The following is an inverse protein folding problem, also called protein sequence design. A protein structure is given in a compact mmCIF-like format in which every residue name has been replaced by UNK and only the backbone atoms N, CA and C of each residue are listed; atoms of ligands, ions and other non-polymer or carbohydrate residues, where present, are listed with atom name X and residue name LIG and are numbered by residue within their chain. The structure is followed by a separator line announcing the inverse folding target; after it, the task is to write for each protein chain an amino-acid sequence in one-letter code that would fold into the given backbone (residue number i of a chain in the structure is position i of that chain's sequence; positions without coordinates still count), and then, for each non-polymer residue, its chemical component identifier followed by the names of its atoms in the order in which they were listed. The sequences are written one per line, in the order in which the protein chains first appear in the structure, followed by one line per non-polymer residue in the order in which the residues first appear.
data_IF_809129920783
#
_entry.id   IF_809129920783
#
_cell.length_a   1.000
_cell.length_b   1.000
_cell.length_c   1.000
_cell.angle_alpha   90.00
_cell.angle_beta   90.00
_cell.angle_gamma   90.00
#
_symmetry.space_group_name_H-M   'P 1'
#
loop_
_entity.id
_entity.type
_entity.pdbx_description
1 polymer ?
#
# COMPACT_ATOMS: atom_id res chain seq x y z
N UNK A 1 -21.64 -38.90 -14.46
CA UNK A 1 -20.86 -37.06 -14.42
C UNK A 1 -20.10 -37.54 -12.72
N UNK A 2 -18.91 -37.21 -12.51
CA UNK A 2 -18.23 -37.06 -11.19
C UNK A 2 -19.27 -36.63 -10.33
N UNK A 3 -19.58 -37.29 -9.30
CA UNK A 3 -20.50 -36.38 -7.98
C UNK A 3 -19.83 -35.37 -7.42
N UNK A 4 -18.42 -35.39 -7.67
CA UNK A 4 -17.67 -34.14 -6.68
C UNK A 4 -17.50 -33.00 -6.77
N UNK A 5 -18.19 -31.78 -6.53
CA UNK A 5 -18.35 -30.54 -6.50
C UNK A 5 -17.08 -29.99 -5.50
N UNK A 6 -16.37 -29.24 -5.73
CA UNK A 6 -15.21 -28.91 -4.62
C UNK A 6 -14.67 -28.31 -5.40
N UNK A 7 -13.51 -27.08 -4.24
CA UNK A 7 -12.23 -26.50 -4.57
C UNK A 7 -11.10 -26.84 -3.90
N UNK A 8 -10.36 -26.97 -4.30
CA UNK A 8 -9.06 -27.40 -3.33
C UNK A 8 -7.43 -26.20 -3.78
N UNK A 9 -6.95 -25.89 -2.65
CA UNK A 9 -6.05 -24.58 -3.00
C UNK A 9 -4.62 -26.00 -2.69
N UNK A 10 -4.28 -25.71 -3.73
CA UNK A 10 -3.02 -26.94 -3.49
C UNK A 10 -1.55 -25.67 -3.73
N UNK A 11 -0.25 -25.91 -3.12
CA UNK A 11 0.16 -25.15 -2.93
C UNK A 11 1.57 -25.52 -2.98
N UNK A 12 2.64 -25.29 -3.52
CA UNK A 12 3.80 -25.90 -4.42
C UNK A 12 5.12 -24.51 -4.32
N UNK A 13 6.63 -24.84 -4.21
CA UNK A 13 7.26 -24.60 -4.76
C UNK A 13 7.81 -24.26 -6.21
N UNK A 14 7.88 -23.07 -7.17
CA UNK A 14 8.74 -23.03 -7.99
C UNK A 14 9.98 -24.04 -8.63
N UNK A 15 10.71 -24.17 -7.69
CA UNK A 15 12.37 -24.65 -7.76
C UNK A 15 12.12 -25.83 -6.91
N UNK A 16 11.05 -27.15 -6.53
CA UNK A 16 10.20 -28.53 -6.25
C UNK A 16 11.41 -28.30 -4.72
N UNK A 17 11.54 -27.25 -3.97
CA UNK A 17 12.06 -27.23 -2.69
C UNK A 17 10.86 -27.44 -1.53
N UNK A 18 10.70 -28.16 -0.82
CA UNK A 18 9.59 -28.13 0.01
C UNK A 18 9.41 -27.15 0.95
N UNK A 19 7.26 -27.47 0.39
CA UNK A 19 6.80 -26.29 1.03
C UNK A 19 6.20 -26.67 2.26
N UNK A 20 6.64 -27.63 3.27
CA UNK A 20 6.52 -28.45 4.22
C UNK A 20 5.62 -27.27 4.93
N UNK A 21 6.35 -26.03 5.37
CA UNK A 21 6.32 -24.87 6.65
C UNK A 21 5.11 -24.52 5.85
N UNK A 22 4.78 -24.07 4.63
CA UNK A 22 3.56 -23.32 3.95
C UNK A 22 2.45 -24.18 4.25
N UNK A 23 2.72 -25.75 3.69
CA UNK A 23 1.63 -26.56 4.31
C UNK A 23 1.04 -26.47 5.26
N UNK A 24 1.42 -26.38 6.49
CA UNK A 24 1.80 -26.74 7.89
C UNK A 24 0.93 -25.50 7.92
N UNK A 25 1.77 -24.55 7.88
CA UNK A 25 0.42 -23.27 8.61
C UNK A 25 -0.55 -22.84 7.66
N UNK A 26 -0.72 -23.29 6.55
CA UNK A 26 -2.15 -23.27 5.81
C UNK A 26 -2.97 -24.17 6.40
N UNK A 27 -2.75 -25.67 6.71
CA UNK A 27 -3.29 -26.79 7.26
C UNK A 27 -3.99 -26.22 8.78
N UNK A 28 -2.98 -26.10 9.39
CA UNK A 28 -2.73 -25.17 11.02
C UNK A 28 -4.18 -24.41 10.73
N UNK A 29 -4.01 -23.24 9.79
CA UNK A 29 -5.14 -21.75 10.43
C UNK A 29 -6.26 -22.40 9.36
N UNK A 30 -6.55 -22.89 8.65
CA UNK A 30 -7.65 -22.93 7.51
C UNK A 30 -8.03 -24.27 7.46
N UNK A 31 -7.14 -25.44 6.92
CA UNK A 31 -7.82 -26.72 6.92
C UNK A 31 -8.06 -27.59 8.43
N UNK A 32 -7.79 -27.37 9.03
CA UNK A 32 -8.17 -27.82 10.66
C UNK A 32 -9.35 -27.55 11.05
N UNK A 33 -9.49 -25.75 10.74
CA UNK A 33 -10.61 -25.50 11.30
C UNK A 33 -12.24 -25.74 10.41
N UNK A 34 -11.61 -25.70 9.26
CA UNK A 34 -12.62 -26.23 7.87
C UNK A 34 -13.29 -28.08 8.03
N UNK A 35 -12.27 -28.73 8.73
CA UNK A 35 -12.33 -29.88 8.74
C UNK A 35 -13.13 -30.22 10.12
N UNK A 36 -12.89 -29.83 10.91
CA UNK A 36 -14.05 -29.93 12.46
C UNK A 36 -15.14 -29.11 12.07
N UNK A 37 -15.39 -28.04 11.09
CA UNK A 37 -16.88 -27.01 10.77
C UNK A 37 -17.16 -28.30 9.99
N UNK A 38 -16.88 -29.20 8.83
CA UNK A 38 -17.38 -29.76 7.79
C UNK A 38 -17.74 -31.16 8.24
N UNK A 39 -17.13 -31.98 9.92
CA UNK A 39 -17.54 -32.85 10.47
C UNK A 39 -18.85 -32.22 11.47
N UNK A 40 -18.91 -31.29 11.58
CA UNK A 40 -20.79 -30.57 12.41
C UNK A 40 -21.48 -30.58 11.23
N UNK A 41 -21.17 -30.93 9.83
CA UNK A 41 -22.41 -31.00 8.83
C UNK A 41 -21.72 -29.27 8.23
N UNK A 42 -20.95 -28.97 8.40
CA UNK A 42 -20.71 -27.41 7.42
C UNK A 42 -19.85 -28.00 5.95
N UNK A 43 -19.93 -26.73 5.02
CA UNK A 43 -19.03 -27.17 4.32
C UNK A 43 -17.90 -26.42 4.33
N UNK A 44 -16.54 -27.23 3.51
CA UNK A 44 -15.20 -27.29 3.52
C UNK A 44 -15.51 -26.04 2.31
N UNK A 45 -14.78 -24.78 2.38
CA UNK A 45 -14.98 -24.11 0.94
C UNK A 45 -13.86 -22.70 2.00
N UNK A 46 -12.69 -22.82 1.08
CA UNK A 46 -11.54 -21.62 1.10
C UNK A 46 -12.20 -20.48 0.65
N UNK A 47 -12.21 -19.57 1.14
CA UNK A 47 -12.83 -18.13 0.68
C UNK A 47 -11.67 -17.03 0.42
N UNK A 48 -11.81 -16.29 -0.79
CA UNK A 48 -10.83 -15.17 -1.11
C UNK A 48 -9.06 -16.17 -0.44
N UNK A 49 -8.92 -17.22 -1.85
CA UNK A 49 -7.50 -17.88 -1.61
C UNK A 49 -6.16 -16.91 -1.43
N UNK A 50 -5.84 -15.84 -2.08
CA UNK A 50 -5.40 -14.99 -2.62
C UNK A 50 -4.87 -14.03 -1.07
N UNK A 51 -5.83 -13.70 -0.34
CA UNK A 51 -6.04 -13.17 0.82
C UNK A 51 -5.14 -13.87 1.86
N UNK A 52 -5.87 -15.69 1.92
CA UNK A 52 -5.31 -16.35 2.85
C UNK A 52 -3.98 -16.80 2.68
N UNK A 53 -3.42 -17.42 1.57
CA UNK A 53 -2.14 -17.03 0.74
C UNK A 53 -1.25 -16.04 1.17
N UNK A 54 -1.90 -14.77 1.36
CA UNK A 54 -0.81 -13.23 1.75
C UNK A 54 -0.76 -13.61 3.48
N UNK A 55 -1.78 -14.29 4.12
CA UNK A 55 -1.68 -14.53 5.27
C UNK A 55 -1.11 -15.42 6.09
N UNK A 56 -0.44 -16.31 5.38
CA UNK A 56 0.39 -17.71 5.20
C UNK A 56 1.87 -17.45 4.86
N UNK A 57 1.93 -16.55 4.07
CA UNK A 57 2.99 -15.81 3.80
C UNK A 57 3.69 -14.79 4.51
N UNK A 58 2.86 -14.10 5.72
CA UNK A 58 2.97 -12.98 6.12
C UNK A 58 3.37 -13.76 7.34
N UNK A 59 2.79 -15.05 8.01
CA UNK A 59 2.80 -16.11 9.29
C UNK A 59 4.61 -17.02 9.18
N UNK A 60 4.68 -17.42 7.56
CA UNK A 60 5.73 -18.06 7.57
C UNK A 60 7.24 -16.67 7.65
N UNK A 61 6.84 -15.70 7.33
CA UNK A 61 7.86 -14.35 7.19
C UNK A 61 8.20 -13.67 8.72
N UNK A 62 6.99 -14.44 9.54
CA UNK A 62 7.41 -13.94 10.98
C UNK A 62 8.22 -14.80 12.08
N UNK A 63 7.97 -16.27 11.28
CA UNK A 63 8.56 -17.72 12.02
C UNK A 63 10.26 -17.71 11.25
N UNK A 64 10.25 -17.56 10.01
CA UNK A 64 11.32 -18.14 9.63
C UNK A 64 12.21 -16.53 9.35
N UNK A 65 13.15 -16.01 10.17
CA UNK A 65 14.19 -15.34 10.39
C UNK A 65 15.23 -15.54 9.43
N UNK A 66 15.20 -16.61 8.66
CA UNK A 66 16.60 -17.39 8.28
C UNK A 66 16.42 -18.04 7.35
N UNK A 67 17.20 -18.05 5.91
CA UNK A 67 17.12 -18.81 5.00
C UNK A 67 16.33 -18.38 3.66
N UNK A 68 16.99 -19.18 2.57
CA UNK A 68 17.36 -18.49 1.39
C UNK A 68 15.31 -18.17 0.62
N UNK A 69 14.79 -16.88 0.27
CA UNK A 69 13.67 -16.91 -0.10
C UNK A 69 13.19 -17.70 -1.32
N UNK A 70 12.04 -18.00 -1.36
CA UNK A 70 11.60 -19.32 -2.33
C UNK A 70 10.85 -18.65 -3.37
N UNK A 71 10.31 -18.94 -4.28
CA UNK A 71 9.08 -18.64 -4.85
C UNK A 71 8.48 -19.51 -4.92
N UNK A 72 7.34 -19.35 -5.41
CA UNK A 72 5.97 -20.17 -4.59
C UNK A 72 4.83 -19.58 -5.71
N UNK A 73 4.14 -20.95 -6.03
CA UNK A 73 3.04 -21.22 -6.75
C UNK A 73 1.82 -21.67 -6.15
N UNK A 74 0.74 -21.42 -5.86
CA UNK A 74 -0.36 -21.35 -5.36
C UNK A 74 -1.47 -22.01 -6.57
N UNK A 75 -1.85 -23.31 -6.66
CA UNK A 75 -3.18 -23.71 -7.90
C UNK A 75 -4.31 -23.91 -6.82
N UNK A 76 -5.11 -23.16 -7.43
CA UNK A 76 -6.68 -22.95 -6.94
C UNK A 76 -7.37 -23.61 -7.70
N UNK A 77 -7.90 -24.67 -7.64
CA UNK A 77 -8.62 -25.65 -8.25
C UNK A 77 -10.06 -25.67 -8.25
N UNK A 78 -11.22 -25.51 -8.86
CA UNK A 78 -12.48 -25.20 -8.77
C UNK A 78 -13.11 -26.47 -9.51
N UNK A 79 -13.59 -27.45 -8.98
CA UNK A 79 -14.52 -27.97 -9.94
C UNK A 79 -16.38 -27.82 -9.59
N UNK A 80 -17.04 -27.19 -10.13
CA UNK A 80 -18.16 -26.41 -9.73
C UNK A 80 -19.26 -26.89 -11.13
N UNK A 81 -19.14 -28.13 -11.06
CA UNK A 81 -20.06 -28.78 -12.34
C UNK A 81 -20.61 -28.42 -13.33
N UNK A 82 -20.52 -27.20 -14.04
CA UNK A 82 -20.43 -27.06 -15.26
C UNK A 82 -19.20 -27.14 -15.77
N UNK A 83 -17.84 -26.46 -15.30
CA UNK A 83 -16.47 -27.04 -16.20
C UNK A 83 -15.34 -26.81 -15.01
N UNK A 84 -14.22 -27.62 -14.90
CA UNK A 84 -13.11 -27.58 -14.23
C UNK A 84 -12.66 -26.26 -14.54
N UNK A 85 -12.11 -25.33 -13.89
CA UNK A 85 -11.37 -24.52 -13.74
C UNK A 85 -10.01 -24.02 -12.93
N UNK A 86 -9.06 -24.00 -13.19
CA UNK A 86 -7.52 -23.67 -12.71
C UNK A 86 -6.88 -22.32 -12.45
N UNK A 87 -6.86 -21.68 -11.26
CA UNK A 87 -6.08 -20.19 -11.50
C UNK A 87 -4.85 -20.79 -10.65
N UNK A 88 -3.84 -20.10 -11.07
CA UNK A 88 -2.40 -19.80 -10.53
C UNK A 88 -2.02 -18.80 -10.38
N UNK A 89 -1.43 -18.50 -8.98
CA UNK A 89 -1.01 -17.46 -8.46
C UNK A 89 0.65 -17.80 -8.30
N UNK A 90 1.24 -17.31 -8.55
CA UNK A 90 3.02 -16.96 -8.63
C UNK A 90 3.12 -16.11 -8.14
N UNK A 91 4.22 -16.05 -6.95
CA UNK A 91 5.05 -15.40 -6.35
C UNK A 91 6.39 -15.25 -6.46
N UNK A 92 7.12 -14.12 -6.70
CA UNK A 92 8.52 -14.28 -6.87
C UNK A 92 9.36 -13.91 -5.19
N UNK A 93 10.35 -14.44 -5.04
CA UNK A 93 11.34 -14.37 -4.23
C UNK A 93 11.35 -13.37 -3.28
N UNK A 94 11.15 -12.47 -3.91
CA UNK A 94 11.47 -10.85 -2.95
C UNK A 94 9.62 -10.92 -2.75
N UNK A 95 9.20 -11.35 -2.57
CA UNK A 95 7.86 -11.34 -1.61
C UNK A 95 7.98 -11.98 -0.31
N UNK A 96 8.56 -12.89 -0.50
CA UNK A 96 9.39 -13.47 1.08
C UNK A 96 10.14 -12.72 1.58
N UNK A 97 10.93 -11.92 1.15
CA UNK A 97 12.57 -11.26 1.83
C UNK A 97 11.81 -10.08 1.98
N UNK A 98 11.14 -9.49 1.00
CA UNK A 98 9.99 -7.97 2.01
C UNK A 98 9.46 -8.64 3.09
N UNK A 99 8.49 -9.11 3.24
CA UNK A 99 7.79 -9.70 4.14
C UNK A 99 8.44 -9.72 5.37
N UNK A 100 9.56 -10.55 5.65
CA UNK A 100 10.75 -11.25 6.38
C UNK A 100 11.06 -9.53 7.02
N UNK A 101 11.49 -8.77 6.17
CA UNK A 101 12.34 -7.77 6.26
C UNK A 101 11.34 -6.27 7.13
N UNK A 102 10.03 -6.39 6.04
CA UNK A 102 9.34 -5.96 7.21
C UNK A 102 8.16 -5.78 8.32
N UNK A 103 9.02 -7.77 8.83
CA UNK A 103 8.63 -8.00 10.20
C UNK A 103 9.51 -7.79 11.24
N UNK A 104 10.90 -7.26 10.79
CA UNK A 104 11.85 -6.81 11.30
C UNK A 104 11.69 -5.90 12.67
N UNK A 105 12.00 -5.97 14.11
CA UNK A 105 11.59 -4.69 14.84
C UNK A 105 11.91 -3.06 14.13
N UNK A 106 12.64 -2.75 12.88
CA UNK A 106 12.67 -1.86 12.39
C UNK A 106 10.96 -1.17 12.16
N UNK A 107 10.46 -2.35 11.16
CA UNK A 107 9.16 -2.32 10.58
C UNK A 107 8.06 -2.52 10.80
N UNK A 108 8.26 -3.47 11.72
CA UNK A 108 6.88 -4.34 11.93
C UNK A 108 5.79 -2.96 12.55
N UNK A 109 5.72 -2.71 13.48
CA UNK A 109 4.41 -1.80 13.81
C UNK A 109 3.68 -0.66 12.67
N UNK A 110 4.62 -0.35 11.93
CA UNK A 110 4.14 0.36 10.70
C UNK A 110 3.29 -0.32 10.14
N UNK A 111 4.18 -1.59 9.23
CA UNK A 111 3.93 -2.68 8.49
C UNK A 111 2.15 -3.41 8.71
N UNK A 112 2.23 -3.70 10.63
CA UNK A 112 0.69 -4.15 10.90
C UNK A 112 -0.03 -3.43 10.63
N UNK A 113 0.64 -1.81 11.06
CA UNK A 113 -0.92 -0.85 10.62
C UNK A 113 -1.22 -0.75 9.25
N UNK A 114 -0.44 -0.46 8.27
CA UNK A 114 -0.30 -0.65 6.89
C UNK A 114 -1.45 -1.93 6.59
N UNK A 115 -1.05 -2.96 6.91
CA UNK A 115 -1.45 -4.03 6.39
C UNK A 115 -3.49 -4.35 6.98
N UNK A 116 -3.56 -3.64 8.29
CA UNK A 116 -5.08 -3.91 8.74
C UNK A 116 -5.41 -2.91 8.12
N UNK A 117 -4.95 -1.81 7.47
CA UNK A 117 -6.00 -0.71 6.57
C UNK A 117 -6.47 -1.22 5.53
N UNK A 118 -6.13 -2.41 5.38
CA UNK A 118 -6.85 -2.93 3.88
C UNK A 118 -7.92 -4.11 3.75
N UNK A 119 -7.87 -4.38 5.45
CA UNK A 119 -9.13 -5.75 5.45
C UNK A 119 -10.49 -5.06 5.19
N UNK A 120 -11.16 -6.03 4.37
CA UNK A 120 -12.93 -5.43 3.86
C UNK A 120 -13.73 -6.67 4.31
N UNK A 121 -14.70 -6.65 5.11
CA UNK A 121 -15.49 -7.11 5.74
C UNK A 121 -16.84 -7.34 4.12
N UNK A 122 -17.69 -8.23 4.12
CA UNK A 122 -18.60 -8.11 3.70
C UNK A 122 -20.10 -6.95 3.35
N UNK A 123 -19.66 -6.52 4.10
CA UNK A 123 -21.08 -5.03 4.53
C UNK A 123 -20.76 -4.22 3.00
N UNK A 124 -19.47 -4.85 2.13
CA UNK A 124 -19.53 -3.51 1.01
C UNK A 124 -19.92 -4.61 -0.39
N UNK A 125 -21.00 -4.73 -0.97
CA UNK A 125 -21.54 -5.27 -1.91
C UNK A 125 -21.35 -4.61 -3.13
N UNK A 126 -21.02 -4.82 -4.04
CA UNK A 126 -21.15 -5.22 -5.97
C UNK A 126 -20.25 -3.88 -5.84
N UNK A 127 -19.06 -4.35 -6.77
CA UNK A 127 -18.82 -3.50 -8.10
C UNK A 127 -17.21 -2.78 -7.55
N UNK A 128 -16.36 -3.07 -6.82
CA UNK A 128 -15.01 -2.80 -7.38
C UNK A 128 -14.46 -3.37 -8.27
N UNK A 129 -14.31 -3.16 -9.52
CA UNK A 129 -13.52 -3.63 -10.29
C UNK A 129 -12.23 -3.02 -9.88
N UNK A 130 -10.84 -3.03 -10.07
CA UNK A 130 -9.57 -2.68 -10.11
C UNK A 130 -9.42 -2.43 -11.26
N UNK A 131 -8.77 -0.76 -11.54
CA UNK A 131 -9.22 0.30 -10.69
C UNK A 131 -10.63 0.85 -10.35
N UNK A 132 -10.90 1.55 -9.54
CA UNK A 132 -12.25 2.14 -9.30
C UNK A 132 -12.07 3.67 -10.70
N UNK A 133 -12.55 2.94 -11.75
CA UNK A 133 -12.94 4.38 -12.52
C UNK A 133 -13.60 5.29 -12.15
N UNK A 134 -13.42 6.79 -12.09
CA UNK A 134 -14.54 7.60 -12.11
C UNK A 134 -14.55 8.25 -10.65
N UNK A 135 -13.81 9.74 -10.18
CA UNK A 135 -14.05 10.38 -9.42
C UNK A 135 -15.94 11.29 -9.83
N UNK A 136 -17.11 10.63 -9.38
CA UNK A 136 -18.08 11.59 -8.83
C UNK A 136 -18.81 10.98 -7.89
N UNK A 137 -19.72 12.04 -7.35
CA UNK A 137 -20.24 12.06 -6.15
C UNK A 137 -21.07 11.34 -5.89
N UNK A 138 -21.16 10.92 -4.74
CA UNK A 138 -22.28 10.50 -4.40
C UNK A 138 -22.42 10.69 -2.30
N UNK A 139 -23.48 11.10 -2.81
CA UNK A 139 -24.35 11.70 -1.22
C UNK A 139 -24.04 10.85 -0.05
N UNK A 140 -23.64 11.25 0.61
CA UNK A 140 -23.89 10.02 2.30
C UNK A 140 -25.15 10.47 2.82
N UNK A 141 -26.26 9.36 3.11
CA UNK A 141 -27.37 9.09 3.61
C UNK A 141 -26.72 8.90 5.25
N UNK A 142 -27.47 9.53 5.88
CA UNK A 142 -27.42 9.61 7.65
C UNK A 142 -27.54 8.57 8.04
N UNK A 143 -26.38 8.02 9.44
CA UNK A 143 -26.64 6.73 10.46
C UNK A 143 -27.72 7.17 10.95
N UNK A 144 -28.88 6.21 10.87
CA UNK A 144 -29.98 6.13 11.34
C UNK A 144 -29.68 4.99 13.03
N UNK A 145 -29.26 5.49 14.10
CA UNK A 145 -28.60 4.86 15.63
C UNK A 145 -29.70 3.63 15.51
N UNK A 146 -28.51 2.58 16.45
CA UNK A 146 -28.66 1.51 16.68
C UNK A 146 -27.79 1.12 17.30
N UNK A 147 -27.78 1.39 18.49
CA UNK A 147 -26.89 0.78 19.56
C UNK A 147 -27.08 -0.78 19.78
N UNK A 148 -26.15 -1.44 19.72
CA UNK A 148 -26.17 -2.95 19.38
C UNK A 148 -24.44 -3.08 19.39
N UNK A 149 -23.71 -4.04 20.54
CA UNK A 149 -22.51 -4.59 20.57
C UNK A 149 -22.21 -5.16 18.91
N UNK A 150 -21.60 -4.80 17.50
CA UNK A 150 -21.60 -5.52 16.38
C UNK A 150 -20.93 -6.98 16.29
N UNK A 151 -21.58 -8.22 16.41
CA UNK A 151 -20.50 -8.91 15.90
C UNK A 151 -19.29 -9.18 15.32
N UNK A 152 -17.95 -8.69 15.99
CA UNK A 152 -17.01 -9.08 14.60
C UNK A 152 -17.42 -10.31 13.39
N UNK A 153 -17.23 -9.55 12.43
CA UNK A 153 -17.30 -10.07 11.40
C UNK A 153 -16.46 -11.69 11.18
N UNK A 154 -16.64 -13.26 11.02
CA UNK A 154 -16.09 -14.03 10.91
C UNK A 154 -14.32 -13.53 10.27
N UNK A 155 -13.19 -13.99 10.48
CA UNK A 155 -12.16 -13.76 10.10
C UNK A 155 -12.23 -14.38 8.08
N UNK A 156 -12.84 -15.58 8.04
CA UNK A 156 -13.22 -16.37 7.39
C UNK A 156 -13.72 -15.35 5.68
N UNK A 157 -14.75 -14.31 6.22
CA UNK A 157 -15.13 -13.79 5.39
C UNK A 157 -14.34 -12.12 5.00
N UNK A 158 -13.48 -11.89 5.25
CA UNK A 158 -12.60 -10.78 5.03
C UNK A 158 -11.68 -10.88 3.81
N UNK A 159 -11.48 -9.79 3.00
CA UNK A 159 -10.55 -9.84 2.11
C UNK A 159 -9.59 -8.61 2.64
N UNK A 160 -7.99 -9.35 2.37
CA UNK A 160 -7.35 -8.58 2.33
C UNK A 160 -6.96 -7.27 1.04
N UNK A 161 -7.00 -6.41 0.91
CA UNK A 161 -6.96 -6.03 -0.72
C UNK A 161 -5.26 -5.94 -1.45
N UNK A 162 -4.61 -5.76 0.04
CA UNK A 162 -2.98 -5.75 -0.56
C UNK A 162 -2.44 -7.36 -0.77
N UNK A 163 -2.79 -8.01 0.12
CA UNK A 163 -2.38 -9.72 -0.10
C UNK A 163 -3.48 -9.94 -1.63
N UNK A 164 -3.95 -9.60 -2.42
CA UNK A 164 -4.50 -9.70 -3.78
C UNK A 164 -3.80 -9.49 -4.62
N UNK A 165 -2.81 -8.70 -4.69
CA UNK A 165 -1.59 -8.02 -5.51
C UNK A 165 -0.27 -8.49 -5.30
N UNK A 166 -0.06 -9.37 -4.00
CA UNK A 166 1.18 -9.64 -4.19
C UNK A 166 1.40 -10.62 -5.08
N UNK A 167 0.55 -11.54 -6.00
CA UNK A 167 1.30 -12.75 -6.78
C UNK A 167 1.25 -11.26 -8.23
N UNK A 168 1.24 -10.74 -8.27
CA UNK A 168 0.98 -9.53 -9.37
C UNK A 168 2.50 -8.42 -9.08
N UNK A 169 3.45 -9.09 -8.38
CA UNK A 169 4.65 -8.00 -8.24
C UNK A 169 5.69 -9.48 -8.94
N UNK A 170 7.04 -8.40 -9.47
CA UNK A 170 6.89 -7.46 -9.50
C UNK A 170 6.40 -6.13 -10.63
N UNK A 171 5.36 -6.76 -11.47
CA UNK A 171 5.20 -5.95 -12.85
C UNK A 171 4.03 -4.71 -12.51
N UNK A 172 3.01 -5.00 -11.36
CA UNK A 172 2.50 -3.87 -11.06
C UNK A 172 2.47 -2.92 -9.71
N UNK A 173 4.07 -3.22 -9.69
CA UNK A 173 5.04 -2.48 -8.31
C UNK A 173 4.36 -0.64 -8.57
N UNK A 174 4.28 0.20 -9.75
CA UNK A 174 4.03 1.40 -9.88
C UNK A 174 2.43 1.72 -9.31
N UNK A 175 1.64 1.02 -9.95
CA UNK A 175 0.24 0.77 -9.29
C UNK A 175 -0.04 0.31 -7.66
N UNK A 176 0.61 -0.81 -7.34
CA UNK A 176 0.65 -0.59 -5.82
C UNK A 176 0.94 0.24 -5.00
N UNK A 177 2.40 1.25 -5.68
CA UNK A 177 2.93 2.66 -5.06
C UNK A 177 1.67 3.50 -4.73
N UNK A 178 0.78 3.89 -6.07
CA UNK A 178 -0.34 3.99 -6.48
C UNK A 178 -1.64 4.12 -5.68
N UNK A 179 -1.94 3.04 -5.88
CA UNK A 179 -3.29 2.67 -4.72
C UNK A 179 -3.18 2.41 -3.71
N UNK A 180 -2.13 1.76 -3.28
CA UNK A 180 -1.81 1.45 -1.22
C UNK A 180 -1.09 2.47 -1.15
N UNK A 181 0.19 2.47 -0.86
CA UNK A 181 0.81 3.74 -0.59
C UNK A 181 0.23 5.19 -0.26
N UNK A 182 0.26 5.50 -1.45
CA UNK A 182 -0.01 7.07 -1.83
C UNK A 182 -1.64 6.75 -1.03
N UNK A 183 -2.60 6.12 -1.66
CA UNK A 183 -3.75 6.00 -1.24
C UNK A 183 -3.99 6.29 0.83
N UNK A 184 -2.92 5.41 1.00
CA UNK A 184 -2.93 5.22 2.73
C UNK A 184 -2.59 6.08 3.03
N UNK A 185 -1.24 6.72 2.71
CA UNK A 185 -0.89 8.29 3.58
C UNK A 185 -1.73 9.49 3.43
N UNK A 186 -2.69 9.58 2.20
CA UNK A 186 -2.67 10.81 2.42
C UNK A 186 -5.18 10.91 2.72
N UNK A 187 -5.10 9.40 3.05
CA UNK A 187 -6.36 8.83 4.13
C UNK A 187 -5.97 9.45 5.09
N UNK A 188 -4.66 8.75 5.65
CA UNK A 188 -4.55 8.66 7.24
C UNK A 188 -4.32 9.86 7.82
N UNK A 189 -3.54 11.15 6.99
CA UNK A 189 -3.52 12.24 7.32
C UNK A 189 -4.25 13.20 7.35
N UNK A 190 -5.49 12.72 6.41
CA UNK A 190 -6.78 13.44 6.61
C UNK A 190 -7.37 13.05 7.80
N UNK A 191 -7.82 11.83 7.84
CA UNK A 191 -8.46 11.04 9.38
C UNK A 191 -7.39 11.70 10.80
N UNK A 192 -6.21 12.01 10.91
CA UNK A 192 -5.52 12.23 11.77
C UNK A 192 -5.80 14.06 11.95
N UNK A 193 -5.44 14.98 10.83
CA UNK A 193 -6.02 16.25 11.34
C UNK A 193 -7.00 16.91 11.32
N UNK A 194 -8.39 15.63 10.81
CA UNK A 194 -9.59 16.08 10.66
C UNK A 194 -10.02 15.71 12.51
N UNK A 195 -9.31 14.98 13.71
CA UNK A 195 -9.07 14.36 14.85
C UNK A 195 -8.45 15.75 15.78
N UNK A 196 -7.39 16.12 14.82
CA UNK A 196 -6.80 17.19 15.67
C UNK A 196 -7.30 18.47 15.59
N UNK A 197 -8.45 18.61 15.22
CA UNK A 197 -9.89 19.71 15.00
C UNK A 197 -10.57 19.62 16.30
N UNK A 198 -10.49 18.22 17.39
CA UNK A 198 -10.81 18.50 18.57
C UNK A 198 -9.77 18.96 19.51
N UNK A 199 -10.66 19.34 20.48
CA UNK A 199 -9.56 20.39 21.27
C UNK A 199 -8.01 19.61 21.35
N UNK A 200 -6.71 20.59 21.94
CA UNK A 200 -5.79 20.55 22.50
C UNK A 200 -5.56 19.53 23.53
N UNK A 201 -6.64 19.90 24.34
CA UNK A 201 -6.32 18.97 25.67
C UNK A 201 -6.96 17.33 25.87
N UNK A 202 -8.15 16.75 24.73
CA UNK A 202 -7.90 15.88 25.08
C UNK A 202 -6.81 14.50 24.53
N UNK A 203 -6.03 15.36 23.41
CA UNK A 203 -5.27 15.00 22.57
C UNK A 203 -3.84 14.01 23.79
N UNK A 204 -3.58 14.91 24.29
CA UNK A 204 -2.23 14.97 25.48
C UNK A 204 -2.99 14.29 26.68
N UNK A 205 -3.99 13.80 27.26
CA UNK A 205 -4.47 13.61 28.77
C UNK A 205 -4.20 12.05 28.45
N UNK A 206 -4.48 11.35 27.43
CA UNK A 206 -4.27 9.93 27.65
C UNK A 206 -3.03 9.72 27.13
N UNK A 207 -2.12 8.63 27.48
CA UNK A 207 -0.47 8.32 27.11
C UNK A 207 -1.01 7.36 26.12
N UNK A 208 -1.95 7.17 24.94
CA UNK A 208 -2.12 6.40 23.81
C UNK A 208 -2.02 7.66 22.82
N UNK A 209 -0.90 8.71 22.22
CA UNK A 209 -1.30 8.67 21.19
C UNK A 209 -1.51 8.23 19.94
N UNK A 210 -2.27 8.49 19.25
CA UNK A 210 -3.00 7.91 17.85
C UNK A 210 -1.52 8.26 16.83
N UNK A 211 -0.30 7.34 17.63
CA UNK A 211 1.02 7.32 16.76
C UNK A 211 1.30 7.81 15.35
N UNK A 212 1.57 8.71 14.52
CA UNK A 212 1.72 8.68 13.44
C UNK A 212 2.75 7.79 12.49
N UNK A 213 2.26 6.39 12.52
CA UNK A 213 2.94 5.89 11.57
C UNK A 213 3.43 6.32 10.39
N UNK A 214 4.94 6.90 10.10
CA UNK A 214 5.46 7.08 8.78
C UNK A 214 5.35 5.62 7.74
N UNK A 215 4.86 6.26 6.80
CA UNK A 215 4.86 4.84 5.49
C UNK A 215 5.76 4.69 5.06
N UNK A 216 6.98 5.91 4.70
CA UNK A 216 7.71 6.42 4.05
C UNK A 216 9.07 5.13 4.48
N UNK A 217 8.84 4.61 5.53
CA UNK A 217 9.92 3.32 5.90
C UNK A 217 9.68 2.29 4.90
N UNK A 218 8.16 1.86 5.09
CA UNK A 218 8.07 0.66 4.46
C UNK A 218 7.75 0.89 2.81
N UNK A 219 7.08 1.84 2.40
CA UNK A 219 7.52 2.15 1.14
C UNK A 219 8.71 2.26 0.17
N UNK A 220 10.17 3.02 1.26
CA UNK A 220 11.33 2.71 0.56
C UNK A 220 11.81 1.00 0.66
N UNK A 221 11.76 0.41 1.38
CA UNK A 221 11.57 -0.90 1.39
C UNK A 221 10.95 -1.72 0.47
N UNK A 222 10.10 -1.62 0.03
CA UNK A 222 8.73 -2.31 -0.74
C UNK A 222 9.49 -1.52 -2.69
N UNK A 223 10.04 -0.45 -2.38
CA UNK A 223 10.41 0.10 -3.68
C UNK A 223 11.76 -0.79 -3.97
N UNK A 224 12.76 -0.71 -2.75
CA UNK A 224 14.10 -1.70 -2.75
C UNK A 224 13.76 -3.22 -3.71
N UNK A 225 12.71 -3.69 -3.05
CA UNK A 225 12.72 -5.21 -3.50
C UNK A 225 11.60 -5.36 -4.63
N UNK A 226 10.88 -4.55 -5.24
CA UNK A 226 9.92 -4.96 -6.39
C UNK A 226 10.01 -3.45 -7.28
N UNK A 227 10.71 -2.21 -7.41
CA UNK A 227 11.12 -1.74 -8.55
C UNK A 227 12.41 -1.38 -8.32
N UNK A 228 12.90 -2.78 -9.94
CA UNK A 228 13.64 -2.99 -10.48
C UNK A 228 14.75 -1.97 -10.71
N UNK A 229 14.35 -0.60 -11.39
CA UNK A 229 15.36 0.20 -11.26
C UNK A 229 15.69 0.86 -11.01
N UNK A 230 15.18 1.29 -9.66
CA UNK A 230 15.27 2.11 -8.60
C UNK A 230 16.58 2.00 -7.95
N UNK A 231 17.49 2.61 -7.42
CA UNK A 231 18.55 2.66 -6.68
C UNK A 231 18.11 3.05 -5.27
N UNK A 232 19.06 2.49 -4.20
CA UNK A 232 19.08 3.44 -3.02
C UNK A 232 19.34 4.82 -3.01
N UNK A 233 20.05 5.15 -4.20
CA UNK A 233 20.34 6.54 -3.76
C UNK A 233 19.43 7.50 -4.85
N UNK A 234 18.64 6.79 -5.81
CA UNK A 234 17.53 7.95 -6.41
C UNK A 234 16.47 7.53 -5.26
N UNK A 235 16.49 6.88 -3.93
CA UNK A 235 14.92 6.38 -2.99
C UNK A 235 15.84 7.71 -2.01
N UNK A 236 16.86 7.97 -1.67
CA UNK A 236 17.75 8.95 -1.25
C UNK A 236 17.08 10.35 -1.49
N UNK A 237 17.83 10.55 -2.65
CA UNK A 237 17.18 11.80 -3.56
C UNK A 237 15.87 12.18 -3.60
N UNK A 238 14.83 11.40 -3.48
CA UNK A 238 13.67 11.72 -3.59
C UNK A 238 13.47 12.22 -2.26
N UNK A 239 13.92 11.51 -1.55
CA UNK A 239 13.59 11.78 0.03
C UNK A 239 13.98 13.45 0.49
N UNK A 240 15.39 13.41 0.31
CA UNK A 240 15.92 14.55 0.61
C UNK A 240 15.49 16.28 -0.63
N UNK A 241 14.81 15.38 -1.51
CA UNK A 241 14.34 16.87 -2.81
C UNK A 241 12.91 16.81 -1.93
N UNK A 242 12.05 15.91 -1.32
CA UNK A 242 10.87 16.22 -0.60
C UNK A 242 11.32 17.27 0.56
N UNK A 243 12.42 17.11 1.57
CA UNK A 243 12.40 17.51 2.63
C UNK A 243 12.63 19.03 2.00
N UNK A 244 13.73 19.16 1.29
CA UNK A 244 14.00 20.68 0.77
C UNK A 244 13.01 21.39 -0.06
N UNK A 245 12.01 20.98 -0.71
CA UNK A 245 10.28 21.55 -1.20
C UNK A 245 9.59 21.61 0.00
N UNK A 246 9.79 20.87 1.38
CA UNK A 246 8.73 20.98 2.55
C UNK A 246 9.58 22.49 3.40
N UNK A 247 10.81 22.65 2.79
CA UNK A 247 11.58 24.01 3.74
C UNK A 247 11.13 25.07 3.20
N UNK A 248 10.77 24.85 1.55
CA UNK A 248 10.24 26.35 0.40
C UNK A 248 9.39 26.02 1.09
N UNK A 249 8.11 25.52 1.08
CA UNK A 249 6.94 25.49 1.30
C UNK A 249 6.67 26.38 2.87
N UNK A 250 6.98 26.24 3.73
CA UNK A 250 7.27 26.79 5.27
C UNK A 250 7.72 28.17 5.04
N UNK A 251 8.57 28.22 4.01
CA UNK A 251 8.92 30.31 3.99
C UNK A 251 7.49 30.66 3.19
N UNK A 252 7.44 30.55 1.92
CA UNK A 252 5.90 31.34 1.29
C UNK A 252 5.98 30.65 -0.02
N UNK A 253 5.48 29.05 -0.17
CA UNK A 253 4.57 28.53 -1.10
C UNK A 253 2.76 28.66 -1.06
N UNK A 254 2.36 29.70 -1.51
CA UNK A 254 1.19 29.35 -1.59
C UNK A 254 0.63 28.11 -1.42
N UNK A 255 -0.37 27.91 -0.65
CA UNK A 255 -1.13 26.42 -0.81
C UNK A 255 -1.87 25.99 -1.89
N UNK A 256 -2.25 27.18 -2.77
CA UNK A 256 -2.30 26.67 -4.53
C UNK A 256 -1.07 25.65 -4.97
N UNK A 257 -0.33 26.35 -4.70
CA UNK A 257 1.10 25.50 -5.45
C UNK A 257 1.51 23.90 -4.61
N UNK A 258 0.86 24.26 -3.44
CA UNK A 258 1.17 22.89 -2.53
C UNK A 258 0.25 21.42 -3.23
N UNK A 259 -1.14 22.22 -3.57
CA UNK A 259 -2.18 21.20 -4.00
C UNK A 259 -1.31 20.79 -5.20
N UNK A 260 -0.79 21.59 -5.86
CA UNK A 260 -0.58 21.49 -7.33
C UNK A 260 0.35 19.85 -7.30
N UNK A 261 1.82 20.03 -6.58
CA UNK A 261 2.84 19.24 -6.29
C UNK A 261 2.07 18.17 -5.70
N UNK A 262 1.38 18.15 -5.00
CA UNK A 262 0.61 16.95 -3.79
C UNK A 262 -0.15 16.47 -5.00
N UNK A 263 -0.89 16.80 -6.07
CA UNK A 263 -1.57 16.64 -6.80
C UNK A 263 -3.02 16.45 -6.09
N UNK A 264 -3.56 17.60 -5.25
CA UNK A 264 -4.97 17.70 -4.71
C UNK A 264 -6.06 17.84 -5.02
N UNK A 265 -7.12 17.37 -4.95
CA UNK A 265 -8.34 17.58 -6.29
C UNK A 265 -8.01 17.41 -7.56
N UNK A 266 -8.38 18.27 -8.61
CA UNK A 266 -8.22 18.50 -9.75
C UNK A 266 -6.97 19.42 -10.02
N UNK A 267 -6.06 19.56 -9.27
CA UNK A 267 -4.57 19.81 -9.97
C UNK A 267 -3.50 18.73 -9.53
N UNK A 268 -4.48 17.24 -10.14
CA UNK A 268 -3.41 16.09 -10.59
C UNK A 268 -2.46 16.19 -12.10
N UNK A 269 -1.64 16.65 -11.81
CA UNK A 269 -0.54 17.16 -13.01
C UNK A 269 -0.22 15.09 -13.25
N UNK A 270 -1.09 15.30 -14.31
CA UNK A 270 -1.14 14.12 -15.49
C UNK A 270 -0.02 14.14 -16.69
N UNK A 271 0.79 15.29 -17.07
CA UNK A 271 1.13 15.42 -18.25
C UNK A 271 2.22 15.62 -18.13
N UNK A 272 3.14 15.55 -18.46
CA UNK A 272 4.92 15.04 -17.83
C UNK A 272 5.25 16.71 -18.49
N UNK A 273 4.85 17.07 -19.11
CA UNK A 273 5.37 18.80 -19.52
C UNK A 273 5.07 19.90 -18.51
N UNK A 274 3.70 19.99 -17.81
CA UNK A 274 3.23 20.25 -16.31
C UNK A 274 4.42 20.08 -15.03
N UNK A 275 4.64 18.55 -14.83
CA UNK A 275 5.25 18.16 -14.08
C UNK A 275 6.46 18.71 -14.32
N UNK A 276 6.99 18.58 -15.13
CA UNK A 276 8.57 19.89 -15.64
C UNK A 276 8.35 20.93 -15.76
N UNK A 277 7.45 21.48 -15.87
CA UNK A 277 7.18 23.29 -15.91
C UNK A 277 6.88 23.54 -13.96
N UNK A 278 6.53 22.57 -13.48
CA UNK A 278 5.96 22.87 -12.07
C UNK A 278 7.18 23.01 -11.36
N UNK A 279 8.50 21.43 -11.36
CA UNK A 279 10.02 21.35 -10.74
C UNK A 279 10.46 22.27 -11.29
N UNK A 280 10.51 23.38 -12.68
CA UNK A 280 11.33 24.04 -12.94
C UNK A 280 10.71 25.40 -12.26
N UNK A 281 9.59 25.67 -11.65
CA UNK A 281 9.14 26.81 -11.36
C UNK A 281 10.14 26.94 -9.53
N UNK A 282 9.52 25.30 -9.10
CA UNK A 282 10.32 25.06 -7.43
C UNK A 282 11.92 25.28 -7.56
N UNK A 283 12.57 24.81 -8.49
CA UNK A 283 14.04 25.75 -8.71
C UNK A 283 14.44 26.65 -8.56
N UNK A 284 13.34 27.56 -9.68
CA UNK A 284 13.92 29.13 -9.71
C UNK A 284 14.00 30.12 -8.32
N UNK A 285 12.24 29.49 -8.03
CA UNK A 285 12.22 30.12 -6.55
C UNK A 285 13.50 29.53 -5.48
N UNK A 286 13.82 28.14 -5.37
CA UNK A 286 14.77 28.04 -4.47
C UNK A 286 16.08 28.95 -4.75
N UNK A 287 16.66 28.94 -6.05
CA UNK A 287 17.89 29.82 -6.33
C UNK A 287 17.39 30.97 -5.62
N UNK A 288 15.90 32.15 -5.95
CA UNK A 288 15.83 33.32 -5.58
C UNK A 288 15.89 33.18 -3.99
N UNK A 289 15.29 32.32 -3.61
CA UNK A 289 15.36 32.36 -1.93
C UNK A 289 16.68 31.95 -1.27
N UNK A 290 16.90 30.65 -1.40
CA UNK A 290 18.10 30.06 -0.64
C UNK A 290 19.52 30.09 -1.21
N UNK A 291 19.55 30.74 -2.72
CA UNK A 291 20.54 31.35 -3.12
C UNK A 291 21.00 29.40 -3.63
N UNK A 292 20.44 28.53 -3.75
CA UNK A 292 20.55 26.64 -3.68
C UNK A 292 19.93 26.28 -5.07
N UNK A 293 20.43 25.44 -5.46
CA UNK A 293 19.66 24.70 -6.79
C UNK A 293 18.78 23.63 -5.60
N UNK A 294 17.52 23.29 -6.45
CA UNK A 294 17.19 22.58 -5.33
C UNK A 294 17.28 20.53 -5.73
N UNK A 295 18.07 20.32 -6.69
CA UNK A 295 18.18 19.48 -7.16
C UNK A 295 19.30 19.83 -8.39
N UNK A 296 19.91 18.95 -9.15
CA UNK A 296 21.65 19.25 -9.96
C UNK A 296 20.39 18.46 -11.15
N UNK A 297 20.86 18.90 -12.76
CA UNK A 297 20.48 18.50 -13.97
C UNK A 297 20.73 16.87 -13.59
N UNK A 298 21.64 16.42 -13.32
CA UNK A 298 21.64 15.01 -13.25
C UNK A 298 20.90 13.89 -12.37
N UNK A 299 19.94 14.51 -10.82
CA UNK A 299 19.21 14.40 -10.38
C UNK A 299 18.17 13.93 -10.98
N UNK A 300 18.03 15.35 -11.98
CA UNK A 300 16.51 15.26 -12.48
C UNK A 300 16.58 14.42 -13.39
N UNK A 301 17.40 14.33 -14.17
CA UNK A 301 17.54 12.78 -15.26
C UNK A 301 17.48 11.54 -14.53
N UNK A 302 18.37 11.21 -13.81
CA UNK A 302 18.20 10.39 -12.95
C UNK A 302 16.53 9.94 -12.30
N UNK A 303 16.07 11.26 -12.18
CA UNK A 303 14.73 10.68 -11.22
C UNK A 303 13.18 10.82 -12.44
N UNK A 304 14.24 11.37 -13.37
CA UNK A 304 12.47 11.52 -14.33
C UNK A 304 12.66 11.44 -15.63
N UNK A 305 13.48 11.16 -16.13
CA UNK A 305 14.11 10.98 -17.48
C UNK A 305 14.71 9.41 -17.79
N UNK A 306 14.96 9.12 -19.18
CA UNK A 306 15.27 7.54 -19.00
C UNK A 306 17.08 8.15 -19.48
N UNK A 307 17.87 7.84 -19.01
CA UNK A 307 19.18 7.23 -19.21
C UNK A 307 19.48 6.10 -19.86
N UNK A 308 20.11 6.15 -20.89
CA UNK A 308 20.33 5.24 -21.64
C UNK A 308 20.91 3.44 -20.99
N UNK A 309 19.99 2.73 -21.79
CA UNK A 309 20.51 1.23 -21.27
C UNK A 309 19.15 0.74 -20.48
N UNK A 310 18.23 1.32 -19.74
CA UNK A 310 17.13 1.17 -18.91
C UNK A 310 15.76 1.15 -19.62
N UNK A 311 14.86 0.11 -19.44
CA UNK A 311 13.66 0.13 -20.16
C UNK A 311 12.79 1.04 -19.36
N UNK A 312 12.43 2.34 -19.62
CA UNK A 312 11.29 3.54 -19.18
C UNK A 312 11.52 3.67 -17.61
N UNK A 313 12.17 4.80 -17.35
CA UNK A 313 11.77 5.64 -16.26
C UNK A 313 10.33 6.23 -16.28
N UNK A 314 9.32 5.52 -15.06
CA UNK A 314 7.98 6.14 -15.19
C UNK A 314 8.55 6.93 -14.06
N UNK A 315 8.37 8.39 -14.79
CA UNK A 315 8.34 9.64 -14.22
C UNK A 315 7.07 9.95 -13.19
N UNK A 316 6.11 8.92 -13.38
CA UNK A 316 4.87 9.34 -12.29
C UNK A 316 5.40 8.42 -11.60
N UNK A 317 6.23 7.61 -11.41
CA UNK A 317 6.42 6.82 -10.31
C UNK A 317 7.34 7.58 -8.77
N UNK A 318 8.24 8.21 -10.01
CA UNK A 318 9.01 9.04 -8.63
C UNK A 318 7.85 10.37 -8.39
N UNK A 319 7.21 11.06 -9.49
CA UNK A 319 5.88 11.59 -8.59
C UNK A 319 5.46 10.92 -7.46
N UNK A 320 4.58 9.91 -7.86
CA UNK A 320 4.29 9.44 -6.69
C UNK A 320 4.87 9.21 -5.30
N UNK A 321 6.00 8.95 -5.48
CA UNK A 321 7.06 8.43 -4.38
C UNK A 321 7.48 10.29 -4.12
N UNK A 322 7.72 11.03 -4.57
CA UNK A 322 7.94 12.19 -3.93
C UNK A 322 6.51 12.99 -3.36
N UNK A 323 5.79 12.35 -3.17
CA UNK A 323 3.98 13.33 -3.21
C UNK A 323 4.01 12.77 -2.05
N UNK A 324 4.35 11.61 -1.85
CA UNK A 324 4.43 11.00 -0.62
C UNK A 324 5.15 10.91 0.82
N UNK A 325 6.29 11.00 0.13
CA UNK A 325 7.78 11.80 1.12
C UNK A 325 7.36 13.34 1.41
N UNK A 326 6.79 14.11 0.60
CA UNK A 326 6.99 15.62 0.67
C UNK A 326 5.72 15.79 1.65
N UNK A 327 4.59 14.47 1.34
CA UNK A 327 3.38 14.91 2.35
C UNK A 327 3.63 14.72 3.73
N UNK A 328 4.72 13.48 4.29
CA UNK A 328 5.13 13.40 5.28
C UNK A 328 5.72 14.35 5.75
N UNK A 329 6.29 14.93 4.95
CA UNK A 329 7.45 16.07 5.49
C UNK A 329 6.88 17.42 5.97
N UNK A 330 5.76 17.51 5.34
CA UNK A 330 4.77 18.64 5.71
C UNK A 330 4.24 18.45 6.79
N UNK A 331 3.57 17.45 6.93
CA UNK A 331 2.97 16.66 8.26
C UNK A 331 3.76 16.51 9.42
N UNK A 332 5.18 16.40 9.74
CA UNK A 332 6.03 16.41 10.75
C UNK A 332 6.43 18.30 10.78
N UNK A 333 6.59 18.77 9.74
CA UNK A 333 6.53 20.50 9.99
C UNK A 333 4.88 21.06 10.35
N UNK A 334 4.35 20.42 10.60
CA UNK A 334 3.02 21.16 11.24
C UNK A 334 2.50 21.61 10.23
N UNK A 335 2.69 21.74 8.78
CA UNK A 335 2.04 22.31 8.20
C UNK A 335 0.72 22.88 7.75
N UNK A 336 -0.12 21.39 7.94
CA UNK A 336 -1.06 21.30 7.83
C UNK A 336 -2.43 21.50 8.82
N UNK A 337 -1.27 21.89 10.37
CA UNK A 337 -2.58 22.86 11.31
C UNK A 337 -2.87 23.81 10.90
N UNK A 338 -2.29 24.69 10.45
CA UNK A 338 -2.10 26.01 9.89
C UNK A 338 -3.01 26.07 8.49
N UNK A 339 -2.82 25.12 7.46
CA UNK A 339 -3.67 25.01 6.36
C UNK A 339 -4.54 23.97 6.24
N UNK A 340 -5.28 23.58 7.12
CA UNK A 340 -6.28 22.58 7.28
C UNK A 340 -7.37 22.12 6.21
N UNK A 341 -7.42 23.65 5.47
CA UNK A 341 -8.58 23.51 4.55
C UNK A 341 -7.80 22.92 3.25
N UNK A 342 -6.64 22.50 2.81
CA UNK A 342 -5.87 21.86 1.92
C UNK A 342 -6.13 20.47 2.11
N UNK A 343 -6.92 19.99 3.04
CA UNK A 343 -6.77 18.33 3.33
C UNK A 343 -8.60 17.99 3.34
N UNK A 344 -9.31 19.44 3.47
CA UNK A 344 -10.90 18.99 3.16
C UNK A 344 -10.70 18.81 1.53
N UNK A 345 -10.13 19.26 0.74
CA UNK A 345 -9.53 18.55 -1.02
C UNK A 345 -9.09 17.39 -1.10
N UNK A 346 -8.58 16.79 -0.28
CA UNK A 346 -8.32 15.64 -0.26
C UNK A 346 -9.58 14.53 0.11
#
# INVERSE_FOLDING_TARGET
APLISGRLLVLTTADGSSPLDLFQEMHHRYVLPLLSMARAGGRMEIKQPTSRIGEVLQAIAQRRRQGPPRPFVAFWLSNSGQDPDVTIYRYVPAVEDFLREAHTARYRADWDVFVRSFWVGKRQKKGVAFPPQAYGQEQAIPPQNGGGVQPQTPPEQSRNLFYEVLPRLPQEAPQVIRYFFKGYAFRRLKGLVQRARVSKEEIFLTHQEPTYHPIWPILALFVKHFVLPMTEQQIALIRNLAQEIAQLVLSELEPKAVKEILGIGRTNVARYSEWRLLLKRLLYRGLEQEGKLLFSLDDYLSLFEKAEGYPEVDWMLSRDLLQIALLEELYKKGYFSKNADLLKSL
#
